data_IF_825275219901
#
_entry.id   IF_825275219901
#
_cell.length_a   1.000
_cell.length_b   1.000
_cell.length_c   1.000
_cell.angle_alpha   90.00
_cell.angle_beta   90.00
_cell.angle_gamma   90.00
#
_symmetry.space_group_name_H-M   'P 1'
#
loop_
_entity.id
_entity.type
_entity.pdbx_description
1 polymer ?
#
# COMPACT_ATOMS: atom_id res chain seq x y z
N UNK A 1 -4.49 -1.32 23.85
CA UNK A 1 -4.11 -2.07 24.15
C UNK A 1 -2.72 -3.04 23.30
N UNK A 2 -1.37 -2.76 24.30
CA UNK A 2 -0.65 -4.06 23.39
C UNK A 2 -0.80 -5.35 22.88
N UNK A 3 -0.93 -5.59 21.50
CA UNK A 3 -1.27 -6.96 21.45
C UNK A 3 -0.17 -7.85 21.54
N UNK A 4 -0.88 -9.24 22.86
CA UNK A 4 0.13 -9.64 23.08
C UNK A 4 0.79 -10.74 21.65
N UNK A 5 2.14 -11.05 21.83
CA UNK A 5 3.06 -11.11 20.74
C UNK A 5 2.49 -13.01 21.08
N UNK A 6 3.05 -14.12 19.53
CA UNK A 6 2.61 -15.13 19.62
C UNK A 6 3.90 -15.81 19.87
N UNK A 7 3.73 -17.27 19.98
CA UNK A 7 5.13 -18.07 20.26
C UNK A 7 6.14 -17.82 18.99
N UNK A 8 7.48 -17.69 19.56
CA UNK A 8 8.50 -17.20 19.22
C UNK A 8 8.59 -15.71 18.35
N UNK A 9 7.57 -15.10 18.54
CA UNK A 9 7.87 -13.81 17.68
C UNK A 9 8.87 -12.68 18.78
N UNK A 10 9.34 -11.78 17.80
CA UNK A 10 10.15 -10.88 18.08
C UNK A 10 9.59 -9.42 18.28
N UNK A 11 9.77 -8.60 19.06
CA UNK A 11 9.52 -7.21 18.98
C UNK A 11 10.64 -6.71 19.33
N UNK A 12 11.18 -5.68 18.60
CA UNK A 12 12.07 -4.40 19.74
C UNK A 12 11.55 -3.36 19.88
N UNK A 13 12.18 -2.64 20.88
CA UNK A 13 12.48 -1.24 20.93
C UNK A 13 12.62 -0.80 20.10
N UNK A 14 12.07 0.70 19.87
CA UNK A 14 12.47 1.73 18.60
C UNK A 14 11.81 2.80 19.59
N UNK A 15 12.84 3.99 19.59
CA UNK A 15 11.94 5.19 19.38
C UNK A 15 10.86 5.68 17.89
N UNK A 16 10.45 6.79 18.20
CA UNK A 16 9.33 6.96 16.85
C UNK A 16 10.50 7.93 16.04
N UNK A 17 9.67 7.52 15.06
CA UNK A 17 10.85 7.34 13.74
C UNK A 17 10.87 9.38 13.40
N UNK A 18 12.09 9.67 12.76
CA UNK A 18 12.48 11.40 12.85
C UNK A 18 12.97 11.65 11.42
N UNK A 19 13.29 10.54 11.05
CA UNK A 19 14.23 10.95 9.81
C UNK A 19 13.27 11.40 8.53
N UNK A 20 12.19 11.11 8.22
CA UNK A 20 10.78 11.81 7.04
C UNK A 20 9.70 11.59 7.62
N UNK A 21 9.27 12.44 7.21
CA UNK A 21 7.46 12.70 7.19
C UNK A 21 6.45 12.21 5.83
N UNK A 22 5.37 11.70 5.68
CA UNK A 22 4.83 11.39 4.78
C UNK A 22 3.35 12.38 4.52
N UNK A 23 3.50 12.92 3.37
CA UNK A 23 2.32 12.99 3.28
C UNK A 23 0.84 12.41 3.08
N UNK A 24 -0.36 11.79 3.60
CA UNK A 24 -1.16 11.09 2.63
C UNK A 24 -2.22 11.92 1.88
N UNK A 25 -2.11 11.59 0.86
CA UNK A 25 -2.35 12.34 -0.50
C UNK A 25 -4.12 12.13 -0.79
N UNK A 26 -4.79 11.23 0.19
CA UNK A 26 -5.94 10.90 0.24
C UNK A 26 -6.59 9.97 1.27
N UNK A 27 -7.43 8.92 0.81
CA UNK A 27 -8.10 7.92 1.66
C UNK A 27 -8.77 7.48 0.71
N UNK A 28 -8.88 5.77 1.11
CA UNK A 28 -9.44 4.59 0.48
C UNK A 28 -10.33 4.06 0.74
N UNK A 29 -11.48 4.07 0.05
CA UNK A 29 -12.67 3.94 0.15
C UNK A 29 -12.81 2.24 -0.43
N UNK A 30 -13.12 0.98 0.93
CA UNK A 30 -13.32 -0.46 0.34
C UNK A 30 -14.13 -0.74 1.25
N UNK A 31 -15.07 -2.37 0.63
CA UNK A 31 -15.84 -2.60 1.60
C UNK A 31 -15.54 -3.27 2.60
N UNK A 32 -14.38 -3.42 3.04
CA UNK A 32 -13.61 -4.06 4.18
C UNK A 32 -13.57 -3.10 5.50
N UNK A 33 -14.45 -3.08 6.08
CA UNK A 33 -14.98 -2.61 7.57
C UNK A 33 -14.01 -3.05 8.74
N UNK A 34 -13.37 -3.75 8.57
CA UNK A 34 -12.56 -4.65 9.92
C UNK A 34 -11.52 -5.29 9.18
N UNK A 35 -10.49 -5.50 9.79
CA UNK A 35 -9.35 -6.35 9.80
C UNK A 35 -9.65 -7.71 9.00
N UNK A 36 -10.96 -8.55 9.79
CA UNK A 36 -10.76 -9.72 9.60
C UNK A 36 -11.36 -10.30 8.11
N UNK A 37 -12.36 -9.11 7.69
CA UNK A 37 -12.74 -8.79 6.18
C UNK A 37 -11.94 -8.58 4.96
N UNK A 38 -10.72 -7.97 5.15
CA UNK A 38 -9.73 -7.27 4.11
C UNK A 38 -9.44 -8.96 3.49
N UNK A 39 -8.75 -8.68 2.21
CA UNK A 39 -8.36 -10.15 2.04
C UNK A 39 -6.93 -10.22 2.47
N UNK A 40 -6.41 -10.89 2.49
CA UNK A 40 -4.93 -11.49 2.44
C UNK A 40 -3.96 -10.59 1.47
N UNK A 41 -4.59 -10.83 0.34
CA UNK A 41 -4.07 -9.93 -1.02
C UNK A 41 -5.29 -9.39 -2.15
N UNK A 42 -4.98 -8.47 -2.23
CA UNK A 42 -6.02 -7.89 -3.67
C UNK A 42 -6.20 -8.96 -4.76
N UNK A 43 -7.45 -8.80 -5.60
CA UNK A 43 -7.43 -9.84 -6.69
C UNK A 43 -8.56 -8.95 -7.93
N UNK A 44 -7.98 -8.40 -8.98
CA UNK A 44 -8.57 -7.60 -9.97
C UNK A 44 -10.40 -8.21 -10.46
N UNK A 45 -10.30 -9.64 -9.71
CA UNK A 45 -11.97 -9.35 -9.63
C UNK A 45 -12.50 -9.31 -8.65
N UNK A 46 -11.75 -8.53 -7.86
CA UNK A 46 -12.46 -8.09 -6.38
C UNK A 46 -13.48 -7.04 -6.63
N UNK A 47 -13.79 -6.81 -5.57
CA UNK A 47 -15.52 -5.33 -5.17
C UNK A 47 -14.84 -4.45 -5.73
N UNK A 48 -15.57 -3.02 -6.75
CA UNK A 48 -14.51 -2.06 -6.52
C UNK A 48 -14.81 -1.50 -5.33
N UNK A 49 -13.68 -0.05 -5.60
CA UNK A 49 -12.57 0.27 -4.70
C UNK A 49 -12.74 1.25 -5.35
N UNK A 50 -12.22 2.80 -4.02
CA UNK A 50 -12.15 4.18 -4.42
C UNK A 50 -10.83 4.84 -4.06
N UNK A 51 -9.84 5.26 -4.54
CA UNK A 51 -9.07 5.88 -4.19
C UNK A 51 -9.25 7.76 -4.34
N UNK A 52 -9.96 8.09 -3.03
CA UNK A 52 -10.08 9.62 -3.14
C UNK A 52 -9.62 10.61 -2.31
N UNK A 53 -8.48 11.26 -3.82
CA UNK A 53 -7.63 11.80 -3.70
C UNK A 53 -8.01 13.39 -2.90
N UNK A 54 -7.62 14.37 -1.92
CA UNK A 54 -7.75 15.50 -1.18
C UNK A 54 -7.64 16.25 -2.58
N UNK A 55 -7.92 17.61 -2.36
CA UNK A 55 -7.71 18.82 -3.23
C UNK A 55 -6.40 19.07 -3.64
N UNK A 56 -5.80 19.06 -3.39
CA UNK A 56 -4.14 19.92 -3.19
C UNK A 56 -3.65 18.88 -3.95
N UNK A 57 -3.99 17.29 -3.96
CA UNK A 57 -3.26 16.54 -5.25
C UNK A 57 -3.88 15.94 -6.38
N UNK A 58 -5.77 16.25 -6.78
CA UNK A 58 -6.34 15.88 -7.25
C UNK A 58 -6.04 16.04 -8.59
N UNK A 59 -4.69 17.46 -8.88
CA UNK A 59 -4.59 17.85 -10.18
C UNK A 59 -3.69 16.59 -11.16
N UNK A 60 -2.85 15.80 -9.89
CA UNK A 60 -2.21 15.13 -10.06
C UNK A 60 -2.47 13.60 -11.37
N UNK A 61 -3.79 13.57 -11.27
CA UNK A 61 -4.11 12.56 -11.82
C UNK A 61 -4.70 12.59 -13.31
N UNK A 62 -3.91 13.54 -14.08
CA UNK A 62 -4.01 13.69 -15.43
C UNK A 62 -3.28 12.86 -15.82
N UNK A 63 -3.49 12.05 -17.47
CA UNK A 63 -3.18 11.31 -17.66
C UNK A 63 -3.11 10.00 -17.29
N UNK A 64 -3.89 9.57 -15.75
CA UNK A 64 -3.87 8.18 -15.44
C UNK A 64 -5.10 7.52 -16.39
N UNK A 65 -5.43 8.27 -17.10
CA UNK A 65 -7.07 7.34 -18.04
C UNK A 65 -6.03 6.83 -19.18
N UNK A 66 -4.95 6.80 -19.50
CA UNK A 66 -4.18 5.90 -20.24
C UNK A 66 -3.60 4.70 -19.91
N UNK A 67 -3.91 4.52 -18.24
CA UNK A 67 -3.17 3.01 -18.04
C UNK A 67 -4.17 2.33 -17.59
N UNK A 68 -4.25 0.88 -17.80
CA UNK A 68 -4.99 -0.41 -17.09
C UNK A 68 -4.95 -0.58 -15.85
N UNK A 69 -3.42 -0.76 -15.63
CA UNK A 69 -3.11 -0.68 -14.51
C UNK A 69 -2.30 0.18 -13.70
N UNK A 70 -2.65 0.34 -12.54
CA UNK A 70 -1.69 1.32 -11.13
C UNK A 70 -1.22 0.23 -10.01
N UNK A 71 0.64 0.84 -9.62
CA UNK A 71 0.87 0.59 -8.49
C UNK A 71 0.10 1.41 -7.36
N UNK A 72 -0.73 0.88 -6.32
CA UNK A 72 -1.07 2.12 -5.72
C UNK A 72 -0.03 1.80 -3.95
N UNK A 73 0.59 2.80 -3.16
CA UNK A 73 0.93 2.74 -2.15
C UNK A 73 -0.05 3.33 -0.80
N UNK A 74 -0.20 2.57 0.13
CA UNK A 74 -0.69 3.24 1.31
C UNK A 74 0.10 3.29 2.47
N UNK A 75 -1.01 3.51 3.50
CA UNK A 75 -0.33 3.33 4.71
C UNK A 75 -0.94 2.58 5.50
N UNK A 76 -1.05 1.28 6.25
CA UNK A 76 -1.47 0.23 7.31
C UNK A 76 -1.25 0.72 8.77
N UNK A 77 -2.52 1.89 8.82
CA UNK A 77 -2.45 3.24 9.84
C UNK A 77 -2.34 2.26 10.93
N UNK A 78 -3.65 1.07 11.61
CA UNK A 78 -3.49 0.57 12.43
C UNK A 78 -2.27 -0.58 13.07
N UNK A 79 -0.97 -0.85 11.85
CA UNK A 79 -0.21 -1.72 12.11
C UNK A 79 0.38 -1.61 12.63
N UNK A 80 1.19 -2.76 14.10
CA UNK A 80 1.95 -1.95 14.73
C UNK A 80 3.38 -2.28 13.97
N UNK A 81 4.31 -1.64 14.77
CA UNK A 81 5.77 -1.44 13.79
C UNK A 81 7.53 -2.60 14.59
N UNK A 82 6.83 -2.78 15.27
CA UNK A 82 8.13 -3.29 15.76
C UNK A 82 8.43 -4.83 15.81
N UNK A 83 7.57 -5.33 15.60
CA UNK A 83 7.94 -6.56 14.57
C UNK A 83 8.97 -6.99 13.38
N UNK A 84 9.87 -7.88 14.27
CA UNK A 84 11.35 -8.30 13.51
C UNK A 84 11.19 -9.55 13.22
N UNK A 85 10.94 -10.61 13.73
CA UNK A 85 10.21 -12.45 13.48
C UNK A 85 8.55 -12.30 13.85
N UNK A 86 7.97 -12.83 12.98
CA UNK A 86 6.48 -13.11 13.23
C UNK A 86 6.16 -14.10 12.51
N UNK A 87 5.00 -14.88 13.31
CA UNK A 87 4.62 -16.85 12.83
C UNK A 87 2.97 -16.23 12.41
N UNK A 88 3.29 -15.92 10.79
CA UNK A 88 1.77 -15.67 10.30
C UNK A 88 1.18 -16.74 10.46
N UNK A 89 1.11 -17.79 10.57
CA UNK A 89 0.83 -19.04 10.70
C UNK A 89 0.18 -19.27 12.04
N UNK A 90 0.77 -19.01 13.31
CA UNK A 90 0.58 -19.40 14.79
C UNK A 90 0.87 -20.51 15.35
N UNK A 91 2.04 -20.94 14.53
CA UNK A 91 2.64 -22.17 15.03
C UNK A 91 3.88 -22.66 15.54
N UNK A 92 4.21 -21.73 15.90
CA UNK A 92 5.62 -21.19 16.57
C UNK A 92 6.72 -21.01 15.47
N UNK A 93 6.61 -21.39 14.09
CA UNK A 93 7.26 -21.12 13.32
C UNK A 93 7.73 -19.72 12.73
N UNK A 94 8.70 -19.12 12.69
CA UNK A 94 8.95 -17.86 12.49
C UNK A 94 9.82 -17.38 11.20
N UNK A 95 9.23 -16.25 10.32
CA UNK A 95 10.08 -15.57 9.34
C UNK A 95 10.25 -14.01 9.64
N UNK A 96 11.77 -13.93 9.30
CA UNK A 96 11.66 -12.49 9.51
C UNK A 96 10.83 -11.53 8.70
N UNK A 97 10.47 -9.85 9.07
CA UNK A 97 9.68 -9.21 8.23
C UNK A 97 9.83 -8.98 7.22
N UNK A 98 10.73 -8.81 6.73
CA UNK A 98 11.06 -8.56 6.03
C UNK A 98 11.52 -9.77 4.42
N UNK A 99 10.90 -10.81 4.95
CA UNK A 99 10.92 -12.20 3.68
C UNK A 99 9.43 -12.31 3.74
N UNK A 100 8.37 -11.55 4.57
CA UNK A 100 7.09 -11.78 4.36
C UNK A 100 6.47 -10.21 3.54
N UNK A 101 5.46 -10.35 3.03
CA UNK A 101 4.58 -9.03 2.80
C UNK A 101 3.34 -9.22 3.91
N UNK A 102 3.63 -9.14 5.23
CA UNK A 102 3.00 -8.69 6.50
C UNK A 102 2.63 -7.43 6.36
N UNK A 103 1.39 -6.99 7.14
CA UNK A 103 1.52 -5.60 7.34
C UNK A 103 1.84 -4.65 8.45
N UNK A 104 2.62 -5.82 9.32
CA UNK A 104 3.29 -5.11 10.42
C UNK A 104 4.34 -5.33 9.96
N UNK A 105 4.92 -4.05 9.56
CA UNK A 105 6.67 -4.04 9.23
C UNK A 105 7.02 -2.02 10.14
N UNK A 106 8.65 -2.32 10.32
CA UNK A 106 8.88 -1.22 10.50
C UNK A 106 8.06 0.59 9.71
N UNK A 107 8.07 0.17 8.60
CA UNK A 107 7.15 1.48 7.45
C UNK A 107 6.36 0.58 7.12
N UNK A 108 4.73 0.70 7.32
CA UNK A 108 4.05 -0.22 7.36
C UNK A 108 3.44 0.31 5.90
N UNK A 109 3.55 -0.03 5.22
CA UNK A 109 3.41 0.79 3.63
C UNK A 109 3.01 -0.70 2.82
N UNK A 110 1.59 -0.22 2.54
CA UNK A 110 1.30 -1.49 1.60
C UNK A 110 1.35 -0.98 0.22
N UNK A 111 1.28 -1.98 -0.61
CA UNK A 111 1.66 -2.10 -2.10
C UNK A 111 0.54 -2.76 -2.59
N UNK A 112 0.08 -2.56 -3.91
CA UNK A 112 -0.90 -3.43 -4.81
C UNK A 112 -1.16 -2.79 -5.76
N UNK A 113 -1.15 -3.89 -6.81
CA UNK A 113 -1.45 -3.86 -8.13
C UNK A 113 -2.87 -3.35 -8.13
N UNK A 114 -3.34 -2.47 -9.28
CA UNK A 114 -5.18 -2.73 -9.51
C UNK A 114 -5.38 -2.26 -10.35
N UNK A 115 -6.55 -2.28 -11.37
CA UNK A 115 -7.26 -2.46 -12.29
C UNK A 115 -7.75 -1.37 -12.13
N UNK A 116 -7.41 0.31 -12.73
CA UNK A 116 -8.11 1.31 -13.27
C UNK A 116 -9.51 1.16 -13.96
N UNK A 117 -10.71 1.15 -13.87
CA UNK A 117 -11.89 1.31 -14.13
C UNK A 117 -12.44 2.47 -14.72
N UNK A 118 -12.29 3.81 -13.86
CA UNK A 118 -12.76 5.00 -14.16
C UNK A 118 -11.83 5.90 -13.10
N UNK A 119 -12.13 7.28 -14.05
CA UNK A 119 -12.07 8.13 -13.46
C UNK A 119 -12.58 9.14 -13.24
N UNK A 120 -13.48 9.83 -11.59
CA UNK A 120 -14.16 10.56 -11.54
C UNK A 120 -14.15 11.84 -10.45
N UNK A 121 -13.49 12.68 -11.11
CA UNK A 121 -12.99 14.11 -10.50
C UNK A 121 -11.73 14.09 -9.52
N UNK A 122 -11.86 13.91 -8.06
CA UNK A 122 -10.75 13.60 -7.31
C UNK A 122 -10.63 11.85 -7.26
N UNK A 123 -11.47 11.32 -7.93
CA UNK A 123 -11.74 9.82 -7.14
C UNK A 123 -11.04 9.04 -8.36
N UNK A 124 -10.38 7.65 -8.24
CA UNK A 124 -10.33 6.63 -8.71
C UNK A 124 -10.88 5.72 -8.75
N UNK A 125 -11.97 4.59 -9.54
CA UNK A 125 -12.11 3.80 -8.99
C UNK A 125 -11.39 2.45 -9.51
N UNK A 126 -11.47 1.79 -9.12
CA UNK A 126 -10.63 0.53 -9.45
C UNK A 126 -10.78 -0.87 -8.48
N UNK A 127 -9.98 -1.98 -9.21
CA UNK A 127 -10.37 -2.98 -8.28
C UNK A 127 -8.57 -3.65 -8.02
N UNK A 128 -8.33 -4.63 -7.24
CA UNK A 128 -7.65 -5.14 -6.35
C UNK A 128 -7.04 -4.69 -5.25
N UNK A 129 -7.75 -3.83 -4.19
CA UNK A 129 -6.80 -3.40 -2.93
C UNK A 129 -7.59 -4.39 -1.86
N UNK A 130 -7.16 -4.95 -0.85
CA UNK A 130 -6.84 -5.30 -0.01
C UNK A 130 -7.11 -4.72 1.65
N UNK A 131 -6.79 -3.39 1.81
CA UNK A 131 -6.84 -2.60 2.85
C UNK A 131 -8.03 -2.10 3.36
N UNK A 132 -8.27 -1.73 4.57
CA UNK A 132 -9.49 -1.50 5.49
C UNK A 132 -10.24 -0.13 4.67
N UNK A 133 -11.11 -0.07 5.14
CA UNK A 133 -11.89 1.19 4.59
C UNK A 133 -11.20 2.76 5.62
N UNK A 134 -11.27 3.55 4.82
CA UNK A 134 -10.19 4.88 5.34
C UNK A 134 -8.90 4.91 5.55
N UNK A 135 -8.21 3.31 4.89
CA UNK A 135 -6.81 3.41 4.85
C UNK A 135 -6.51 4.74 4.30
N UNK A 136 -5.01 5.27 5.06
CA UNK A 136 -4.32 6.71 4.16
C UNK A 136 -3.68 5.94 3.00
N UNK A 137 -3.90 7.25 1.91
CA UNK A 137 -3.05 7.01 0.34
C UNK A 137 -1.89 7.89 0.60
N UNK A 138 -1.05 7.12 -0.13
CA UNK A 138 0.77 7.66 0.74
C UNK A 138 0.69 8.27 -1.23
N UNK A 139 0.45 7.03 -2.41
CA UNK A 139 1.22 7.39 -3.73
C UNK A 139 0.16 6.73 -4.63
N UNK A 140 0.02 6.72 -5.94
CA UNK A 140 -0.25 6.14 -6.94
C UNK A 140 0.91 6.35 -8.18
N UNK A 141 0.91 5.44 -8.79
CA UNK A 141 1.74 5.57 -10.11
C UNK A 141 1.12 4.30 -10.97
N UNK A 142 1.45 4.44 -12.62
CA UNK A 142 1.10 3.65 -13.85
C UNK A 142 1.79 2.23 -13.51
N UNK A 143 1.39 1.40 -13.90
CA UNK A 143 2.30 -0.19 -14.13
C UNK A 143 3.81 0.06 -14.74
N UNK A 144 4.53 0.01 -14.32
CA UNK A 144 5.86 -0.51 -14.83
C UNK A 144 5.92 -0.41 -16.22
N UNK A 145 5.14 -1.97 -16.77
CA UNK A 145 4.88 -2.84 -17.75
C UNK A 145 4.22 -2.10 -19.23
N UNK A 146 3.52 -1.12 -18.51
CA UNK A 146 2.85 -0.02 -19.50
C UNK A 146 3.09 1.39 -19.58
N UNK A 147 4.17 1.69 -18.71
CA UNK A 147 4.83 3.03 -18.14
C UNK A 147 5.80 3.28 -19.54
N UNK A 148 6.20 4.02 -20.13
CA UNK A 148 7.08 4.70 -20.89
C UNK A 148 7.87 5.89 -20.06
N UNK A 149 9.20 6.31 -19.25
CA UNK A 149 9.57 6.65 -19.03
C UNK A 149 9.74 8.50 -19.75
N UNK A 150 8.65 9.15 -19.75
CA UNK A 150 8.60 10.64 -20.42
C UNK A 150 9.62 11.59 -20.32
N UNK A 151 10.80 11.33 -19.02
CA UNK A 151 12.12 11.76 -19.35
C UNK A 151 12.98 11.63 -19.65
N UNK A 152 13.51 12.69 -19.90
CA UNK A 152 14.97 12.10 -20.88
C UNK A 152 15.71 11.28 -20.02
N UNK A 153 16.52 10.42 -20.89
CA UNK A 153 17.41 9.47 -20.37
C UNK A 153 18.54 10.27 -19.92
N UNK A 154 18.82 9.69 -18.37
CA UNK A 154 20.01 10.16 -18.13
C UNK A 154 21.02 8.93 -17.90
N UNK A 155 22.47 9.81 -17.79
CA UNK A 155 23.70 8.81 -18.73
C UNK A 155 23.78 7.39 -17.81
N UNK A 156 23.40 7.46 -16.51
CA UNK A 156 22.82 5.65 -15.83
C UNK A 156 22.23 4.80 -16.81
N UNK A 157 21.11 5.71 -17.64
CA UNK A 157 20.07 4.81 -18.38
C UNK A 157 20.69 3.91 -19.51
N UNK A 158 21.58 4.53 -20.10
CA UNK A 158 22.62 4.26 -21.68
C UNK A 158 23.55 3.08 -20.86
N UNK A 159 23.20 1.82 -21.27
CA UNK A 159 24.08 0.75 -21.23
C UNK A 159 25.55 1.18 -21.89
N UNK A 160 26.74 0.78 -20.62
CA UNK A 160 27.70 1.08 -21.40
C UNK A 160 27.72 0.33 -22.45
#
# INVERSE_FOLDING_TARGET
MTQKLRDNEVAVATDAPRDAALHFIGRIRTPFTRRDLCPRQGRLDGPDCRLVLDAPWAAGLAGLERYEFADVLYWLHESRRDLVLQSPRSDGAVRGVFSLRSPVRPNPIGLSKVAILRIEGPEVIVRGLDCLDGTPLIDLKPDRCAYTIAAPDKPADRSP
#
